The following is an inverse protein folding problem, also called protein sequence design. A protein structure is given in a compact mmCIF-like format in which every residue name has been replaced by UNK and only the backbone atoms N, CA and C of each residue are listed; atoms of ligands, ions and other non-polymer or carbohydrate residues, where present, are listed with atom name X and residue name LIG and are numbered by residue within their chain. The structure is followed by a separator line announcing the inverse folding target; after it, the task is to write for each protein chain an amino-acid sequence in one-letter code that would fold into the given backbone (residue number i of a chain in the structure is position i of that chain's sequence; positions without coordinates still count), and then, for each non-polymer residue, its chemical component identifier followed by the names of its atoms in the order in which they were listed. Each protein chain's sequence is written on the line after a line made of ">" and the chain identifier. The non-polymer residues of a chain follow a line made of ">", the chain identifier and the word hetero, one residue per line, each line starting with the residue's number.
data_IF_147298862891
#
_entry.id   IF_147298862891
#
_cell.length_a   1.000
_cell.length_b   1.000
_cell.length_c   1.000
_cell.angle_alpha   90.00
_cell.angle_beta   90.00
_cell.angle_gamma   90.00
#
_symmetry.space_group_name_H-M   'P 1'
#
loop_
_entity.id
_entity.type
_entity.pdbx_description
1 polymer ?
#
# COMPACT_ATOMS: atom_id res chain seq x y z
N UNK A 1 12.88 0.21 -10.72
CA UNK A 1 12.98 1.04 -9.80
C UNK A 1 12.48 2.27 -10.53
N UNK A 2 11.63 3.09 -9.67
CA UNK A 2 10.97 3.85 -9.78
C UNK A 2 10.79 4.95 -8.48
N UNK A 3 11.24 6.41 -8.59
CA UNK A 3 11.14 7.32 -7.61
C UNK A 3 9.88 7.50 -6.98
N UNK A 4 9.56 7.57 -5.95
CA UNK A 4 8.29 7.92 -5.48
C UNK A 4 8.05 8.74 -4.82
N UNK A 5 9.04 9.50 -3.84
CA UNK A 5 9.07 10.64 -3.32
C UNK A 5 10.24 11.12 -3.17
N UNK A 6 11.14 12.08 -3.21
CA UNK A 6 12.71 12.46 -2.80
C UNK A 6 13.52 11.29 -2.27
N UNK A 7 14.33 11.05 -2.73
CA UNK A 7 15.49 10.24 -3.00
C UNK A 7 14.70 8.65 -2.15
N UNK A 8 13.41 8.22 -2.33
CA UNK A 8 12.54 7.27 -1.84
C UNK A 8 11.97 6.66 -3.05
N UNK A 9 12.84 5.54 -3.39
CA UNK A 9 12.64 4.24 -4.31
C UNK A 9 11.81 3.30 -3.91
N UNK A 10 11.03 2.62 -5.07
CA UNK A 10 10.26 1.41 -5.24
C UNK A 10 10.81 0.88 -6.27
N UNK A 11 11.60 -0.61 -5.99
CA UNK A 11 12.12 -1.34 -6.57
C UNK A 11 11.40 -2.67 -6.82
N UNK A 12 11.29 -3.18 -7.91
CA UNK A 12 10.13 -4.21 -8.10
C UNK A 12 11.63 -5.49 -8.20
N UNK A 13 11.46 -6.73 -7.21
CA UNK A 13 12.28 -7.41 -7.00
C UNK A 13 11.69 -9.03 -7.93
N UNK A 14 10.45 -9.39 -7.79
CA UNK A 14 10.09 -10.32 -8.60
C UNK A 14 8.69 -10.68 -8.97
N UNK A 15 8.21 -10.95 -9.91
CA UNK A 15 6.70 -11.66 -10.31
C UNK A 15 6.94 -12.76 -10.40
N UNK A 16 5.85 -13.49 -9.60
CA UNK A 16 5.82 -14.71 -8.98
C UNK A 16 4.83 -15.53 -9.93
N UNK A 17 4.82 -16.22 -11.14
CA UNK A 17 4.23 -17.38 -11.61
C UNK A 17 4.49 -18.60 -11.04
N UNK A 18 5.78 -18.79 -10.50
CA UNK A 18 6.31 -20.46 -9.76
C UNK A 18 6.46 -20.15 -8.63
N UNK A 19 6.48 -19.39 -7.63
CA UNK A 19 6.18 -19.07 -5.99
C UNK A 19 5.05 -18.26 -5.90
N UNK A 20 4.20 -17.63 -6.70
CA UNK A 20 2.78 -16.82 -6.49
C UNK A 20 2.73 -16.08 -5.28
N UNK A 21 3.86 -14.97 -5.54
CA UNK A 21 4.71 -13.77 -4.78
C UNK A 21 4.79 -13.16 -5.44
N UNK A 22 4.42 -11.57 -5.05
CA UNK A 22 5.50 -10.04 -5.37
C UNK A 22 5.87 -9.66 -4.40
N UNK A 23 7.63 -9.19 -4.46
CA UNK A 23 8.59 -8.75 -3.68
C UNK A 23 8.75 -7.68 -4.46
N UNK A 24 8.72 -6.42 -3.34
CA UNK A 24 9.37 -5.02 -3.36
C UNK A 24 10.63 -4.74 -2.52
N UNK A 25 11.06 -3.91 -2.88
CA UNK A 25 12.71 -2.68 -2.12
C UNK A 25 12.06 -1.37 -1.76
N UNK A 26 11.76 -1.37 -0.95
CA UNK A 26 11.92 0.32 -0.94
C UNK A 26 13.12 0.93 0.15
N UNK A 27 13.58 1.74 -0.55
CA UNK A 27 14.88 2.68 -0.49
C UNK A 27 14.88 3.72 -0.01
N UNK A 28 15.06 4.46 1.22
CA UNK A 28 15.00 5.91 1.38
C UNK A 28 16.21 5.77 1.79
N UNK A 29 17.30 6.81 0.83
CA UNK A 29 18.61 7.08 0.95
C UNK A 29 18.73 7.89 1.83
N UNK A 30 17.62 9.10 1.96
CA UNK A 30 18.38 10.25 2.66
C UNK A 30 18.23 9.73 4.55
N UNK A 31 17.51 9.00 4.59
CA UNK A 31 17.53 7.80 5.68
C UNK A 31 18.28 6.77 6.37
N UNK A 32 18.68 6.01 5.14
CA UNK A 32 19.33 4.95 5.11
C UNK A 32 18.39 3.88 5.35
N UNK A 33 17.50 3.96 5.17
CA UNK A 33 16.39 2.68 5.42
C UNK A 33 16.14 2.08 3.98
N UNK A 34 15.72 0.76 4.54
CA UNK A 34 14.67 -0.16 3.36
C UNK A 34 14.09 -1.07 4.01
N UNK A 35 12.99 -1.09 2.98
CA UNK A 35 11.73 -2.18 3.55
C UNK A 35 11.70 -3.29 2.57
N UNK A 36 11.58 -4.30 2.70
CA UNK A 36 11.50 -5.83 1.82
C UNK A 36 10.23 -6.13 2.61
N UNK A 37 8.71 -5.92 0.85
CA UNK A 37 7.64 -6.28 1.10
C UNK A 37 7.52 -7.25 0.36
N UNK A 38 6.87 -8.26 0.83
CA UNK A 38 5.94 -9.11 -0.40
C UNK A 38 4.78 -9.62 0.28
N UNK A 39 3.79 -9.52 -1.48
CA UNK A 39 2.70 -10.30 -0.69
C UNK A 39 2.40 -11.83 -1.38
N UNK A 40 2.18 -12.46 -1.04
CA UNK A 40 2.37 -13.88 -1.28
C UNK A 40 0.56 -14.35 -1.21
N UNK A 41 0.23 -15.29 -2.41
CA UNK A 41 -0.87 -15.89 -3.31
C UNK A 41 -1.10 -17.39 -1.55
N UNK A 42 -2.17 -17.73 -1.46
CA UNK A 42 -2.04 -18.96 -0.87
C UNK A 42 -3.53 -19.49 -1.15
N UNK A 43 -3.09 -20.13 -2.11
CA UNK A 43 -4.09 -20.88 -2.98
C UNK A 43 -5.07 -22.54 -2.29
N UNK A 44 -4.32 -22.77 -1.15
CA UNK A 44 -5.05 -23.84 -0.11
C UNK A 44 -5.70 -23.17 0.57
N UNK A 45 -5.68 -21.76 1.01
CA UNK A 45 -6.63 -21.48 2.01
C UNK A 45 -7.73 -21.51 1.90
N UNK A 46 -8.63 -21.73 2.90
CA UNK A 46 -10.23 -21.86 2.69
C UNK A 46 -10.92 -20.42 3.00
N UNK A 47 -9.87 -19.54 3.71
CA UNK A 47 -10.69 -18.03 4.19
C UNK A 47 -9.97 -17.04 3.46
N UNK A 48 -10.79 -15.92 3.37
CA UNK A 48 -10.42 -14.93 2.56
C UNK A 48 -9.65 -13.93 4.03
N UNK A 49 -8.47 -12.86 3.50
CA UNK A 49 -8.41 -12.85 2.49
C UNK A 49 -7.22 -13.76 1.77
N UNK A 50 -7.14 -14.10 0.61
CA UNK A 50 -6.25 -15.27 0.25
C UNK A 50 -4.99 -14.98 0.05
N UNK A 51 -4.67 -13.65 0.32
CA UNK A 51 -3.09 -13.13 0.13
C UNK A 51 -2.74 -12.92 1.30
N UNK A 52 -1.37 -13.18 1.79
CA UNK A 52 -0.47 -12.92 2.74
C UNK A 52 0.27 -11.76 2.41
N UNK A 53 0.68 -10.48 3.50
CA UNK A 53 2.09 -9.64 3.14
C UNK A 53 2.50 -9.76 4.73
N UNK A 54 3.82 -9.88 4.23
CA UNK A 54 5.30 -9.85 5.28
C UNK A 54 6.07 -8.45 5.33
N UNK A 55 6.23 -7.92 5.71
CA UNK A 55 7.61 -6.71 5.53
C UNK A 55 8.81 -7.05 6.31
N UNK A 56 10.10 -6.70 5.91
CA UNK A 56 11.42 -6.68 6.69
C UNK A 56 11.83 -5.00 6.73
N UNK A 57 11.97 -4.88 7.80
CA UNK A 57 13.04 -3.47 7.83
C UNK A 57 14.46 -3.43 8.21
N UNK A 58 14.81 -2.84 7.23
CA UNK A 58 16.63 -3.06 7.56
C UNK A 58 17.38 -1.23 7.67
N UNK A 59 18.45 -1.41 7.49
CA UNK A 59 19.72 -0.57 7.28
C UNK A 59 20.31 -0.74 6.26
N UNK A 60 20.61 0.34 5.41
CA UNK A 60 21.88 0.01 4.28
C UNK A 60 23.32 0.46 4.96
N UNK A 61 23.50 -0.07 4.84
CA UNK A 61 25.24 0.00 5.79
C UNK A 61 26.04 1.40 5.14
N UNK A 62 25.95 2.32 6.43
CA UNK A 62 26.55 3.32 5.17
C UNK A 62 26.84 4.54 7.53
N UNK A 63 26.74 5.83 6.85
CA UNK A 63 27.42 7.09 8.05
C UNK A 63 26.14 7.18 8.75
N UNK A 64 24.68 7.37 8.47
CA UNK A 64 23.28 7.43 8.82
C UNK A 64 22.91 6.61 9.70
N UNK A 65 23.43 6.29 10.75
CA UNK A 65 22.88 5.61 11.91
C UNK A 65 22.08 6.17 13.02
N UNK A 66 20.97 7.34 13.00
CA UNK A 66 20.58 7.14 14.30
C UNK A 66 19.08 7.97 13.57
N UNK A 67 18.37 7.45 12.41
CA UNK A 67 17.11 7.28 12.37
C UNK A 67 16.66 6.55 12.62
N UNK A 68 14.91 6.77 12.90
CA UNK A 68 14.16 5.82 13.60
C UNK A 68 14.05 4.69 12.40
N UNK A 69 14.07 3.74 12.20
CA UNK A 69 13.07 2.85 11.56
C UNK A 69 11.82 2.67 10.67
N UNK A 70 11.23 2.78 9.61
CA UNK A 70 10.00 2.38 9.14
C UNK A 70 9.51 1.47 10.35
N UNK A 71 7.54 2.13 10.86
CA UNK A 71 7.87 1.20 11.42
C UNK A 71 5.89 1.31 11.46
N UNK A 72 5.04 0.53 12.37
CA UNK A 72 3.34 0.43 11.39
C UNK A 72 2.98 2.44 12.43
N UNK A 73 2.57 2.66 11.71
CA UNK A 73 1.80 4.03 12.09
C UNK A 73 0.39 4.11 11.84
N UNK A 74 -0.34 5.28 12.79
CA UNK A 74 -1.41 5.75 12.78
C UNK A 74 -2.16 6.54 11.74
N UNK A 75 -0.84 7.31 10.79
CA UNK A 75 -0.95 8.86 10.89
C UNK A 75 -1.95 8.91 9.49
N UNK A 76 -2.35 7.61 8.72
CA UNK A 76 -3.54 8.13 8.26
C UNK A 76 -5.04 7.79 8.53
N UNK A 77 -4.84 7.55 9.58
CA UNK A 77 -5.98 6.94 10.46
C UNK A 77 -7.10 8.11 10.17
N UNK A 78 -8.40 8.32 10.15
CA UNK A 78 -9.57 8.96 9.71
C UNK A 78 -9.53 9.90 8.80
N UNK A 79 -8.31 9.62 7.79
CA UNK A 79 -8.43 10.10 6.21
C UNK A 79 -9.02 9.57 5.44
N UNK A 80 -9.94 10.56 4.83
CA UNK A 80 -10.55 10.01 3.44
C UNK A 80 -10.03 10.46 2.24
N UNK A 81 -9.24 10.05 1.03
CA UNK A 81 -8.20 10.32 -0.15
C UNK A 81 -8.80 9.76 -1.11
N UNK A 82 -9.43 10.86 -2.09
CA UNK A 82 -9.47 10.48 -3.33
C UNK A 82 -8.17 9.65 -4.43
N UNK A 83 -8.49 8.77 -5.23
CA UNK A 83 -7.23 8.18 -6.18
C UNK A 83 -7.63 8.24 -7.22
N UNK A 84 -7.30 9.18 -8.00
CA UNK A 84 -7.80 9.17 -9.05
C UNK A 84 -6.62 8.56 -10.49
N UNK A 85 -6.65 7.13 -10.27
CA UNK A 85 -6.08 6.60 -11.62
C UNK A 85 -5.94 6.89 -12.95
N UNK A 86 -7.05 7.22 -13.45
CA UNK A 86 -7.75 7.68 -15.11
C UNK A 86 -8.78 8.50 -14.93
N UNK A 87 -8.67 9.33 -16.09
CA UNK A 87 -9.25 9.91 -16.48
C UNK A 87 -11.29 9.17 -15.84
N UNK A 88 -11.29 8.05 -16.11
CA UNK A 88 -12.35 7.67 -16.34
C UNK A 88 -12.61 6.64 -15.01
N UNK A 89 -11.78 6.71 -14.16
CA UNK A 89 -11.35 5.48 -12.89
C UNK A 89 -10.97 6.43 -11.92
N UNK A 90 -11.08 6.47 -10.75
CA UNK A 90 -11.00 7.19 -9.00
C UNK A 90 -11.81 6.23 -8.07
N UNK A 91 -10.86 6.26 -7.31
CA UNK A 91 -11.45 5.31 -5.92
C UNK A 91 -11.01 5.83 -4.23
N UNK A 92 -11.91 5.89 -3.55
CA UNK A 92 -11.81 6.62 -2.36
C UNK A 92 -11.51 5.55 -1.48
N UNK A 93 -10.25 6.23 -0.57
CA UNK A 93 -9.75 4.92 0.82
C UNK A 93 -10.22 5.94 1.88
N UNK A 94 -10.74 5.68 2.80
CA UNK A 94 -10.95 5.72 3.71
C UNK A 94 -10.32 4.53 5.11
N UNK A 95 -9.84 5.24 5.47
CA UNK A 95 -8.26 4.68 6.61
C UNK A 95 -9.22 4.40 7.94
N UNK A 96 -9.80 3.40 8.55
CA UNK A 96 -10.60 3.28 9.63
C UNK A 96 -10.09 2.91 11.09
N UNK A 97 -8.96 2.43 10.98
CA UNK A 97 -7.99 1.96 12.19
C UNK A 97 -6.69 1.36 11.98
N UNK A 98 -6.11 0.91 12.56
CA UNK A 98 -4.96 0.57 12.48
C UNK A 98 -4.78 -1.48 11.57
N UNK A 99 -6.12 -1.68 10.94
CA UNK A 99 -5.99 -2.91 10.23
C UNK A 99 -6.94 -2.88 9.54
N UNK A 100 -7.52 -1.87 9.17
CA UNK A 100 -8.34 -2.01 8.21
C UNK A 100 -8.45 -0.85 7.61
N UNK A 101 -9.41 -0.81 6.03
CA UNK A 101 -9.59 0.47 5.52
C UNK A 101 -10.85 -0.16 4.64
N UNK A 102 -11.97 1.17 3.91
CA UNK A 102 -12.50 0.89 3.12
C UNK A 102 -12.68 1.56 1.81
N UNK A 103 -13.32 1.05 0.87
CA UNK A 103 -13.22 1.70 -0.42
C UNK A 103 -14.73 1.78 -1.60
N UNK A 104 -14.37 2.56 -2.20
CA UNK A 104 -15.69 2.75 -3.42
C UNK A 104 -14.93 2.77 -4.84
N UNK A 105 -15.14 2.43 -5.60
CA UNK A 105 -14.56 3.30 -7.01
C UNK A 105 -15.76 3.54 -7.96
N UNK A 106 -15.20 4.79 -8.51
CA UNK A 106 -15.79 5.39 -9.55
C UNK A 106 -15.53 5.47 -11.03
N UNK A 107 -16.49 4.64 -11.11
CA UNK A 107 -15.94 4.48 -12.65
C UNK A 107 -15.25 3.24 -12.87
N UNK A 108 -14.73 3.14 -14.31
CA UNK A 108 -14.35 2.07 -14.63
C UNK A 108 -14.93 0.65 -14.86
N UNK A 109 -14.35 -0.51 -14.68
CA UNK A 109 -15.32 -1.92 -14.86
C UNK A 109 -15.88 -2.21 -13.50
N UNK A 110 -15.25 -1.71 -12.78
CA UNK A 110 -15.82 -1.78 -10.82
C UNK A 110 -16.46 -0.61 -10.44
N UNK A 111 -16.98 0.20 -11.44
CA UNK A 111 -17.54 0.88 -10.72
C UNK A 111 -18.91 0.59 -9.66
N UNK A 112 -19.17 1.00 -8.47
CA UNK A 112 -19.92 1.41 -7.70
C UNK A 112 -19.76 -0.12 -6.64
N UNK A 113 -18.22 -0.91 -6.74
CA UNK A 113 -17.99 -1.53 -5.76
C UNK A 113 -17.47 -1.00 -4.64
N UNK A 114 -17.66 -1.68 -3.38
CA UNK A 114 -16.79 -0.92 -2.04
C UNK A 114 -17.29 -2.41 -1.44
N UNK A 115 -16.04 -1.69 -0.62
CA UNK A 115 -15.75 -2.95 0.42
C UNK A 115 -14.77 -2.69 1.72
N UNK A 116 -14.85 -3.49 2.90
CA UNK A 116 -13.67 -2.95 3.73
C UNK A 116 -12.68 -4.49 4.05
N UNK A 117 -11.10 -3.84 3.65
CA UNK A 117 -10.79 -4.83 3.06
C UNK A 117 -9.36 -5.11 4.78
N UNK A 118 -8.32 -5.61 5.02
CA UNK A 118 -7.33 -6.17 5.74
C UNK A 118 -6.31 -4.71 5.37
N UNK A 119 -5.91 -4.05 5.69
CA UNK A 119 -4.18 -3.03 5.68
C UNK A 119 -3.38 -3.19 6.29
N UNK A 120 -2.19 -2.84 5.96
CA UNK A 120 -0.89 -2.66 6.73
C UNK A 120 -0.20 -1.38 6.52
N UNK A 121 0.12 -0.50 7.25
CA UNK A 121 0.20 0.88 7.02
C UNK A 121 1.63 1.12 7.88
N UNK A 122 3.14 1.31 7.33
CA UNK A 122 4.03 1.67 7.44
C UNK A 122 4.47 3.09 7.03
N UNK A 123 5.03 3.99 7.88
CA UNK A 123 5.84 5.09 7.88
C UNK A 123 6.86 5.17 7.48
N UNK A 124 7.36 5.38 6.44
CA UNK A 124 9.11 5.12 5.23
C UNK A 124 9.56 5.89 6.47
N UNK A 125 9.34 7.74 6.19
CA UNK A 125 9.53 8.67 6.48
C UNK A 125 8.82 9.88 6.72
N UNK A 126 8.83 11.02 7.21
CA UNK A 126 7.62 12.34 7.14
C UNK A 126 6.90 12.74 5.64
N UNK A 127 5.53 12.13 6.09
CA UNK A 127 4.36 12.55 4.63
C UNK A 127 4.81 11.60 3.61
N UNK A 128 5.53 10.53 3.99
CA UNK A 128 5.69 9.35 3.02
C UNK A 128 5.31 7.48 3.74
N UNK A 129 4.77 6.76 3.34
CA UNK A 129 3.88 5.65 3.56
C UNK A 129 3.73 4.84 3.13
N UNK A 130 3.61 3.29 3.27
CA UNK A 130 3.46 2.24 2.26
C UNK A 130 2.50 1.82 2.94
N UNK A 131 1.21 1.39 1.98
CA UNK A 131 -0.04 0.95 2.19
C UNK A 131 0.25 -0.64 1.53
N UNK A 132 0.13 -1.59 2.22
CA UNK A 132 -0.12 -3.02 1.54
C UNK A 132 -2.18 -3.16 2.28
N UNK A 133 -2.82 -3.72 1.45
CA UNK A 133 -3.95 -3.97 1.58
C UNK A 133 -4.36 -5.27 0.52
N UNK A 134 -4.83 -6.36 1.16
CA UNK A 134 -5.41 -7.38 0.86
C UNK A 134 -7.23 -8.09 0.70
N UNK A 135 -7.38 -8.07 -0.81
CA UNK A 135 -8.96 -8.05 -0.55
C UNK A 135 -9.97 -9.04 -0.30
N UNK A 136 -10.67 -9.10 0.17
CA UNK A 136 -11.66 -9.43 1.17
C UNK A 136 -12.35 -10.58 -0.57
N UNK A 137 -13.23 -9.87 -0.78
CA UNK A 137 -14.07 -10.07 -2.64
C UNK A 137 -13.46 -11.10 -3.54
N UNK A 138 -12.09 -10.40 -3.49
CA UNK A 138 -10.98 -11.66 -5.00
C UNK A 138 -10.36 -11.67 -4.80
N UNK A 139 -9.12 -12.32 -5.13
CA UNK A 139 -7.94 -12.64 -4.44
C UNK A 139 -6.88 -11.76 -5.32
N UNK A 140 -6.74 -10.38 -4.80
CA UNK A 140 -5.93 -9.34 -4.93
C UNK A 140 -5.33 -8.46 -4.32
N UNK A 141 -4.40 -8.37 -4.21
CA UNK A 141 -3.17 -7.48 -3.18
C UNK A 141 -2.64 -6.62 -3.82
N UNK A 142 -2.86 -5.40 -2.64
CA UNK A 142 -1.89 -3.80 -3.40
C UNK A 142 -1.52 -3.56 -2.42
N UNK A 143 0.16 -3.23 -3.06
CA UNK A 143 0.89 -2.26 -2.41
C UNK A 143 1.22 -0.87 -2.84
N UNK A 144 1.24 0.19 -2.21
CA UNK A 144 1.52 1.87 -2.58
C UNK A 144 2.04 1.95 -1.64
N UNK A 145 2.82 3.01 -2.72
CA UNK A 145 3.49 4.27 -1.27
C UNK A 145 2.89 5.68 -1.97
N UNK A 146 2.79 6.17 -0.28
CA UNK A 146 1.94 7.42 -0.71
C UNK A 146 2.59 8.85 -0.25
N UNK A 147 2.81 9.49 -1.58
CA UNK A 147 3.52 10.58 -0.77
C UNK A 147 2.51 11.62 -0.99
N UNK A 148 1.87 12.22 0.66
CA UNK A 148 1.58 12.73 0.79
C UNK A 148 1.67 14.61 0.29
N UNK A 149 3.02 14.55 -0.10
CA UNK A 149 3.59 16.11 -0.38
C UNK A 149 2.83 16.59 -1.12
N UNK A 150 4.21 15.38 -2.39
CA UNK A 150 3.11 15.62 -3.94
C UNK A 150 1.86 15.03 -4.41
N UNK A 151 1.50 14.67 -3.06
CA UNK A 151 -0.25 13.88 -3.21
C UNK A 151 -0.18 12.99 -4.61
N UNK A 152 0.49 12.32 -4.56
CA UNK A 152 0.72 10.53 -5.32
C UNK A 152 1.06 9.54 -5.06
N UNK A 153 -0.14 8.51 -5.46
CA UNK A 153 0.73 7.32 -4.98
C UNK A 153 0.84 6.21 -6.14
N UNK A 154 2.07 5.28 -5.68
CA UNK A 154 2.58 4.38 -7.19
C UNK A 154 2.93 3.20 -6.68
N UNK A 155 2.93 2.16 -7.07
CA UNK A 155 2.64 1.05 -6.67
C UNK A 155 2.34 -0.40 -7.37
N UNK A 156 1.97 -1.63 -7.00
CA UNK A 156 1.22 -2.57 -7.58
C UNK A 156 -0.21 -3.23 -7.18
N UNK A 157 -0.53 -3.59 -8.27
CA UNK A 157 -1.91 -4.51 -7.77
C UNK A 157 -1.65 -6.08 -8.28
N UNK A 158 -1.80 -6.41 -7.59
CA UNK A 158 -1.28 -7.92 -7.84
C UNK A 158 -2.32 -9.44 -7.37
N UNK A 159 -2.70 -9.83 -8.04
CA UNK A 159 -3.41 -11.21 -8.44
C UNK A 159 -3.87 -12.84 -8.89
N UNK A 160 -4.48 -13.32 -8.46
CA UNK A 160 -4.36 -14.49 -9.27
C UNK A 160 -5.95 -15.04 -9.78
N UNK A 161 -6.43 -14.33 -10.78
CA UNK A 161 -7.29 -14.92 -11.26
C UNK A 161 -7.71 -15.08 -12.90
N UNK A 162 -8.69 -16.51 -12.84
CA UNK A 162 -9.05 -16.61 -14.05
C UNK A 162 -7.95 -17.67 -14.35
N UNK A 163 -7.39 -18.06 -13.24
CA UNK A 163 -6.57 -19.12 -13.23
C UNK A 163 -5.07 -18.58 -13.62
N UNK A 164 -4.52 -17.21 -13.51
CA UNK A 164 -3.67 -16.50 -13.86
C UNK A 164 -3.18 -15.33 -12.89
N UNK A 165 -1.88 -15.59 -13.46
CA UNK A 165 -1.11 -14.83 -12.32
C UNK A 165 -1.20 -13.50 -13.06
N UNK A 166 -1.50 -12.13 -12.08
CA UNK A 166 -0.98 -11.17 -12.52
C UNK A 166 -0.21 -10.29 -11.56
N UNK A 167 0.50 -8.87 -11.73
CA UNK A 167 1.26 -8.49 -11.08
C UNK A 167 1.36 -6.91 -12.35
N UNK A 168 1.14 -6.00 -11.95
CA UNK A 168 0.62 -5.02 -13.02
C UNK A 168 0.93 -2.94 -11.77
N UNK A 169 1.59 -2.24 -12.70
CA UNK A 169 2.26 -1.54 -11.47
C UNK A 169 0.71 -0.29 -11.48
N UNK A 170 0.72 -0.26 -10.58
CA UNK A 170 -0.51 1.31 -10.33
C UNK A 170 0.20 2.78 -10.08
N UNK A 171 -0.86 3.73 -10.47
CA UNK A 171 -0.48 4.98 -9.79
C UNK A 171 -1.81 5.70 -9.97
N UNK A 172 -1.63 6.99 -9.00
CA UNK A 172 -3.01 7.95 -9.13
C UNK A 172 -2.35 8.92 -8.57
N UNK A 173 -3.28 10.19 -8.62
CA UNK A 173 -3.33 11.60 -7.86
C UNK A 173 -4.16 11.21 -7.56
N UNK A 174 -4.13 11.90 -5.78
CA UNK A 174 -4.66 11.75 -4.98
C UNK A 174 -5.28 13.07 -4.57
N UNK A 175 -5.98 13.42 -3.96
CA UNK A 175 -7.00 14.47 -3.08
C UNK A 175 -7.33 13.90 -2.29
N UNK A 176 -7.27 15.08 -1.18
CA UNK A 176 -7.90 14.66 0.25
C UNK A 176 -9.10 15.21 0.64
N UNK A 177 -10.15 14.69 0.67
CA UNK A 177 -11.78 14.75 1.39
C UNK A 177 -11.83 15.51 2.09
N UNK A 178 -10.91 15.14 3.37
CA UNK A 178 -11.33 15.75 4.70
C UNK A 178 -10.04 16.10 5.78
N UNK A 179 -10.16 16.58 6.42
CA UNK A 179 -8.68 16.69 7.23
C UNK A 179 -8.84 15.14 8.64
N UNK A 180 -7.88 15.20 8.88
CA UNK A 180 -7.63 14.29 10.13
C UNK A 180 -8.36 14.27 11.17
N UNK A 181 -9.14 13.79 11.97
CA UNK A 181 -9.73 13.26 12.85
C UNK A 181 -9.18 13.15 14.22
N UNK A 182 -8.13 14.30 14.16
CA UNK A 182 -7.34 14.08 15.58
C UNK A 182 -7.59 13.79 17.15
N UNK A 183 -9.07 14.13 17.37
CA UNK A 183 -9.67 13.90 18.32
C UNK A 183 -9.94 12.74 18.85
N UNK A 184 -10.17 11.92 17.55
CA UNK A 184 -10.78 10.11 18.18
C UNK A 184 -9.75 9.01 17.82
N UNK A 185 -8.84 9.59 17.21
CA UNK A 185 -8.03 8.67 16.26
C UNK A 185 -7.19 7.64 17.80
N UNK A 186 -6.73 8.28 18.92
CA UNK A 186 -6.50 7.58 19.93
C UNK A 186 -7.18 6.18 20.10
N UNK A 187 -8.48 5.61 19.67
CA UNK A 187 -9.32 4.91 20.38
C UNK A 187 -9.39 4.06 19.05
N UNK A 188 -8.91 4.24 17.96
CA UNK A 188 -9.12 3.09 16.47
C UNK A 188 -7.53 2.31 17.17
N UNK A 189 -7.80 1.48 17.71
CA UNK A 189 -7.34 0.17 17.60
C UNK A 189 -7.30 -0.69 16.38
#
# INVERSE_FOLDING_TARGET
>A
MTEVADKVFLIELSKGSIDFAHSILVLDLNNSHVVLFSSQYQPSKKTTPRFEQHYHVGKIIGDNDNTLLPAETRDLIGLHILNEYSESTAVEHIYINSQWYAYHIYGGVRHGECDCDQATYLKIKDDVYLLGFRELAVDVAIILLLDLKSMRNTGFAVGYTDEQWFSIPIGAYMKRINKRLEEHNFHAL
#
